data_IF_016688553438
#
_entry.id   IF_016688553438
#
_cell.length_a   1.000
_cell.length_b   1.000
_cell.length_c   1.000
_cell.angle_alpha   90.00
_cell.angle_beta   90.00
_cell.angle_gamma   90.00
#
_symmetry.space_group_name_H-M   'P 1'
#
loop_
_entity.id
_entity.type
_entity.pdbx_description
1 polymer ?
#
# COMPACT_ATOMS: atom_id res chain seq x y z
N UNK A 1 -21.20 -9.77 10.22
CA UNK A 1 -20.24 -10.18 9.24
C UNK A 1 -19.17 -10.40 10.03
N UNK A 2 -18.77 -11.63 8.92
CA UNK A 2 -17.08 -12.20 9.07
C UNK A 2 -16.40 -11.60 8.63
N UNK A 3 -15.49 -11.15 9.59
CA UNK A 3 -14.01 -10.04 9.68
C UNK A 3 -13.11 -10.37 8.23
N UNK A 4 -12.81 -9.98 7.19
CA UNK A 4 -12.49 -9.80 6.05
C UNK A 4 -10.70 -8.99 6.12
N UNK A 5 -10.25 -9.88 6.26
CA UNK A 5 -8.68 -9.41 5.75
C UNK A 5 -8.24 -8.31 4.55
N UNK A 6 -7.64 -7.31 4.35
CA UNK A 6 -7.39 -6.40 4.12
C UNK A 6 -6.71 -7.15 2.35
N UNK A 7 -7.11 -6.39 1.22
CA UNK A 7 -6.42 -7.39 -0.52
C UNK A 7 -5.23 -7.05 -0.29
N UNK A 8 -4.60 -7.46 -0.77
CA UNK A 8 -2.69 -7.33 -0.81
C UNK A 8 -2.69 -7.92 -2.32
N UNK A 9 -1.68 -6.90 -3.19
CA UNK A 9 -1.48 -7.41 -4.38
C UNK A 9 -0.20 -6.28 -4.22
N UNK A 10 0.98 -6.95 -5.56
CA UNK A 10 1.83 -6.70 -5.11
C UNK A 10 2.02 -6.53 -6.52
N UNK A 11 3.65 -6.01 -7.43
CA UNK A 11 4.27 -6.38 -8.04
C UNK A 11 5.59 -6.19 -8.54
N UNK A 12 6.48 -6.50 -9.11
CA UNK A 12 7.28 -7.36 -8.74
C UNK A 12 8.17 -6.99 -10.46
N UNK A 13 9.40 -5.96 -10.15
CA UNK A 13 9.84 -5.86 -11.80
C UNK A 13 11.35 -5.86 -11.19
N UNK A 14 12.13 -6.27 -12.80
CA UNK A 14 13.42 -5.64 -12.63
C UNK A 14 13.74 -4.32 -12.79
N UNK A 15 15.19 -3.92 -12.00
CA UNK A 15 15.52 -2.28 -12.26
C UNK A 15 15.94 -2.53 -14.02
N UNK A 16 16.36 -1.29 -13.87
CA UNK A 16 17.65 -1.21 -15.59
C UNK A 16 18.71 -2.15 -15.29
N UNK A 17 19.36 -2.17 -16.31
CA UNK A 17 21.01 -2.40 -16.20
C UNK A 17 21.99 -1.22 -17.11
N UNK A 18 21.22 0.14 -16.65
CA UNK A 18 22.44 0.62 -16.74
C UNK A 18 22.68 1.53 -16.10
N UNK A 19 24.58 1.10 -16.10
CA UNK A 19 25.42 1.18 -15.01
C UNK A 19 25.60 2.71 -13.82
N UNK A 20 25.40 4.32 -14.48
CA UNK A 20 25.68 4.92 -13.86
C UNK A 20 24.58 5.69 -12.99
N UNK A 21 23.31 5.41 -12.86
CA UNK A 21 22.52 6.10 -11.97
C UNK A 21 21.64 5.30 -11.41
N UNK A 22 21.51 4.63 -10.83
CA UNK A 22 20.63 3.57 -10.02
C UNK A 22 20.29 4.09 -9.17
N UNK A 23 20.85 4.97 -8.16
CA UNK A 23 20.21 5.88 -7.57
C UNK A 23 19.10 6.85 -7.87
N UNK A 24 19.83 7.95 -8.69
CA UNK A 24 18.71 8.73 -9.51
C UNK A 24 17.06 7.89 -10.04
N UNK A 25 17.69 6.70 -10.49
CA UNK A 25 16.49 5.61 -10.77
C UNK A 25 15.44 5.73 -10.02
N UNK A 26 15.74 5.24 -8.65
CA UNK A 26 15.26 4.51 -7.68
C UNK A 26 13.88 6.07 -7.03
N UNK A 27 15.07 7.08 -6.84
CA UNK A 27 14.53 8.57 -6.23
C UNK A 27 13.51 9.06 -7.45
N UNK A 28 13.66 8.90 -9.00
CA UNK A 28 12.56 9.36 -9.74
C UNK A 28 11.90 8.82 -10.03
N UNK A 29 11.68 7.10 -9.68
CA UNK A 29 10.41 6.34 -9.76
C UNK A 29 9.31 6.34 -7.94
N UNK A 30 10.45 7.26 -7.04
CA UNK A 30 9.70 7.32 -6.26
C UNK A 30 8.36 8.29 -6.33
N UNK A 31 9.16 9.58 -6.63
CA UNK A 31 8.59 10.98 -7.16
C UNK A 31 7.78 10.97 -8.05
N UNK A 32 7.48 10.01 -9.33
CA UNK A 32 6.56 9.99 -10.34
C UNK A 32 5.74 9.11 -9.92
N UNK A 33 5.77 8.04 -9.01
CA UNK A 33 4.79 7.29 -8.31
C UNK A 33 3.96 7.91 -7.28
N UNK A 34 4.32 9.14 -6.34
CA UNK A 34 3.89 10.08 -5.90
C UNK A 34 3.05 11.12 -6.45
N UNK A 35 3.71 11.29 -7.12
CA UNK A 35 2.89 12.10 -8.27
C UNK A 35 1.91 11.90 -8.67
N UNK A 36 2.23 10.92 -9.77
CA UNK A 36 1.23 9.88 -10.03
C UNK A 36 0.08 9.72 -9.38
N UNK A 37 0.07 9.06 -7.89
CA UNK A 37 -0.70 8.65 -6.74
C UNK A 37 -1.49 9.67 -6.51
N UNK A 38 -1.18 11.05 -6.82
CA UNK A 38 -2.14 11.65 -5.77
C UNK A 38 -2.64 12.12 -7.07
N UNK A 39 -2.50 12.44 -8.10
CA UNK A 39 -3.53 12.69 -9.48
C UNK A 39 -4.20 11.40 -9.56
N UNK A 40 -4.39 9.86 -9.22
CA UNK A 40 -4.99 8.92 -8.74
C UNK A 40 -5.98 9.06 -7.76
N UNK A 41 -5.64 9.70 -6.71
CA UNK A 41 -6.31 9.82 -5.11
C UNK A 41 -7.08 10.93 -5.94
N UNK A 42 -6.78 11.95 -6.52
CA UNK A 42 -8.23 13.01 -6.54
C UNK A 42 -9.46 12.16 -7.59
N UNK A 43 -8.75 11.43 -8.22
CA UNK A 43 -10.22 10.58 -8.81
C UNK A 43 -10.39 9.67 -7.95
N UNK A 44 -10.06 8.93 -7.24
CA UNK A 44 -10.33 7.82 -6.03
C UNK A 44 -9.97 8.11 -4.80
N UNK A 45 -11.04 9.21 -4.27
CA UNK A 45 -10.16 10.00 -3.28
C UNK A 45 -11.16 9.28 -2.07
N UNK A 46 -11.70 8.39 -2.14
CA UNK A 46 -12.44 7.17 -1.05
C UNK A 46 -11.30 6.81 -0.86
N UNK A 47 -10.38 6.70 -1.42
CA UNK A 47 -9.00 5.61 -0.68
C UNK A 47 -7.83 6.46 0.13
N UNK A 48 -8.21 7.58 -0.33
CA UNK A 48 -7.65 8.71 0.87
C UNK A 48 -8.55 8.79 2.35
N UNK A 49 -9.73 8.60 2.23
CA UNK A 49 -10.42 8.82 3.75
C UNK A 49 -10.11 7.21 4.86
N UNK A 50 -11.06 7.27 5.68
CA UNK A 50 -11.13 6.64 7.33
C UNK A 50 -12.88 5.54 7.18
N UNK A 51 -13.11 4.72 7.22
CA UNK A 51 -14.02 4.17 7.94
C UNK A 51 -15.03 4.88 9.02
N UNK A 52 -16.21 5.25 9.44
CA UNK A 52 -16.99 6.09 10.39
C UNK A 52 -18.13 5.15 10.60
N UNK A 53 -18.36 4.74 11.69
CA UNK A 53 -19.43 4.13 11.95
C UNK A 53 -20.38 4.93 12.85
N UNK A 54 -21.83 5.53 12.36
CA UNK A 54 -22.25 6.54 13.00
C UNK A 54 -23.70 5.73 13.63
N UNK A 55 -23.57 6.17 14.90
CA UNK A 55 -24.71 5.11 15.55
C UNK A 55 -25.84 6.34 16.03
N UNK A 56 -27.28 6.19 15.64
CA UNK A 56 -28.40 6.93 16.16
C UNK A 56 -29.25 6.34 17.00
N UNK A 57 -29.59 6.51 17.86
CA UNK A 57 -30.53 6.59 18.61
C UNK A 57 -32.36 6.16 18.70
N UNK A 58 -32.70 7.10 18.07
CA UNK A 58 -33.93 7.64 17.33
C UNK A 58 -34.14 7.78 16.62
N UNK A 59 -34.68 7.08 15.25
CA UNK A 59 -34.61 5.83 15.53
C UNK A 59 -33.73 4.96 15.30
N UNK A 60 -33.70 3.74 16.08
CA UNK A 60 -31.85 3.15 16.05
C UNK A 60 -31.54 2.89 14.86
N UNK A 61 -30.24 3.22 14.50
CA UNK A 61 -29.37 2.99 13.52
C UNK A 61 -27.95 2.83 13.22
N UNK A 62 -27.69 2.14 12.40
CA UNK A 62 -26.45 2.37 12.11
C UNK A 62 -26.03 2.88 10.76
N UNK A 63 -24.67 3.78 10.37
CA UNK A 63 -24.45 3.99 9.27
C UNK A 63 -22.99 3.83 8.96
N UNK A 64 -22.41 3.04 8.30
CA UNK A 64 -20.75 3.31 7.95
C UNK A 64 -20.92 3.40 6.37
N UNK A 65 -20.01 4.63 6.59
CA UNK A 65 -19.39 5.15 5.39
C UNK A 65 -17.95 5.42 5.46
N UNK A 66 -17.06 6.08 4.31
CA UNK A 66 -15.91 6.53 4.36
C UNK A 66 -16.02 7.83 4.79
N UNK A 67 -15.70 8.20 5.51
CA UNK A 67 -15.39 9.90 5.23
C UNK A 67 -14.19 10.19 4.73
N UNK A 68 -14.25 11.34 3.89
CA UNK A 68 -13.22 11.39 3.11
C UNK A 68 -13.12 13.70 3.21
N UNK A 69 -13.44 13.85 4.67
CA UNK A 69 -12.96 15.12 4.90
C UNK A 69 -11.45 15.71 4.71
N UNK A 70 -11.06 16.82 4.98
CA UNK A 70 -9.94 17.48 4.49
C UNK A 70 -9.04 17.06 5.70
N UNK A 71 -9.50 16.64 6.86
CA UNK A 71 -8.95 16.13 8.10
C UNK A 71 -8.27 14.44 8.08
N UNK A 72 -8.50 13.82 7.42
CA UNK A 72 -7.98 12.82 6.90
C UNK A 72 -6.36 12.30 6.42
N UNK A 73 -5.77 11.10 7.18
CA UNK A 73 -4.46 10.72 7.08
C UNK A 73 -4.04 10.53 5.66
N UNK A 74 -5.20 10.29 4.43
CA UNK A 74 -4.71 10.36 2.94
C UNK A 74 -4.04 8.90 2.89
N UNK A 75 -3.68 8.17 1.94
CA UNK A 75 -2.88 7.09 1.21
C UNK A 75 -1.49 6.68 2.51
N UNK A 76 -1.39 6.04 2.56
CA UNK A 76 0.06 5.61 3.31
C UNK A 76 1.48 5.26 2.14
N UNK A 77 2.30 5.95 2.20
CA UNK A 77 3.27 5.69 0.88
C UNK A 77 4.28 5.04 1.64
N UNK A 78 4.88 4.31 1.31
CA UNK A 78 6.63 3.44 2.27
C UNK A 78 7.29 3.33 1.25
N UNK A 79 8.62 3.97 2.09
CA UNK A 79 9.84 3.53 0.91
C UNK A 79 10.46 2.32 1.68
N UNK A 80 10.98 1.33 1.31
CA UNK A 80 11.94 0.14 2.30
C UNK A 80 12.73 -0.34 1.11
N UNK A 81 13.97 -0.88 1.48
CA UNK A 81 15.14 -1.42 1.16
C UNK A 81 15.09 -2.82 1.63
N UNK A 82 15.28 -4.20 0.58
CA UNK A 82 15.61 -5.43 0.68
C UNK A 82 17.07 -5.54 0.34
N UNK A 83 17.74 -6.24 0.94
CA UNK A 83 18.84 -6.84 0.19
C UNK A 83 18.70 -8.13 -0.37
N UNK A 84 17.76 -8.45 -1.35
CA UNK A 84 17.35 -9.62 -1.94
C UNK A 84 17.49 -9.40 -3.43
N UNK A 85 17.50 -10.22 -4.12
CA UNK A 85 16.97 -9.98 -5.29
C UNK A 85 15.48 -11.00 -6.01
N UNK A 86 15.72 -10.86 -7.12
CA UNK A 86 14.40 -10.86 -7.97
C UNK A 86 14.32 -12.23 -8.14
N UNK A 87 15.98 -12.86 -8.07
CA UNK A 87 15.58 -14.24 -8.04
C UNK A 87 15.89 -15.28 -6.56
N UNK A 88 15.60 -14.73 -5.82
CA UNK A 88 15.77 -15.12 -4.39
C UNK A 88 14.52 -15.16 -3.98
N UNK A 89 13.52 -14.29 -4.13
CA UNK A 89 12.10 -14.30 -4.41
C UNK A 89 11.23 -15.05 -5.39
N UNK A 90 11.80 -15.15 -6.48
CA UNK A 90 11.02 -16.25 -7.73
C UNK A 90 11.49 -17.66 -7.88
N UNK A 91 12.52 -18.10 -7.44
CA UNK A 91 13.09 -19.70 -7.50
C UNK A 91 12.62 -20.25 -6.16
N UNK A 92 12.51 -19.91 -5.22
CA UNK A 92 11.98 -20.84 -4.04
C UNK A 92 10.70 -21.52 -4.41
N UNK A 93 10.51 -22.73 -3.77
CA UNK A 93 9.80 -23.93 -4.35
C UNK A 93 8.50 -23.16 -3.62
N UNK A 94 8.14 -22.79 -2.66
CA UNK A 94 7.55 -22.18 -1.29
C UNK A 94 8.34 -20.83 -1.29
N UNK A 95 6.64 -19.82 -1.33
CA UNK A 95 6.46 -18.65 -0.91
C UNK A 95 7.30 -18.10 -0.09
N UNK A 96 8.52 -17.59 -0.31
CA UNK A 96 9.38 -16.88 1.04
C UNK A 96 8.80 -16.17 1.83
N UNK A 97 9.08 -16.26 3.49
CA UNK A 97 8.44 -15.71 4.20
C UNK A 97 8.16 -13.80 4.41
N UNK A 98 9.95 -13.80 3.56
CA UNK A 98 9.69 -12.16 3.69
C UNK A 98 8.71 -11.46 2.80
N UNK A 99 8.29 -12.34 1.70
CA UNK A 99 7.24 -11.73 1.04
C UNK A 99 6.12 -11.19 1.83
N UNK A 100 5.84 -11.73 2.67
CA UNK A 100 4.99 -10.69 3.69
C UNK A 100 5.51 -9.19 4.51
N UNK A 101 6.95 -9.61 4.23
CA UNK A 101 7.31 -8.45 4.66
C UNK A 101 7.40 -7.02 3.59
N UNK A 102 7.13 -7.37 2.66
CA UNK A 102 6.96 -6.71 1.52
C UNK A 102 5.30 -5.71 1.51
N UNK A 103 4.38 -6.17 2.38
CA UNK A 103 3.15 -5.58 2.11
C UNK A 103 2.93 -5.15 3.98
N UNK A 104 2.59 -3.90 3.98
CA UNK A 104 2.77 -3.04 5.46
C UNK A 104 1.27 -3.54 6.60
N UNK A 105 0.48 -3.42 5.66
CA UNK A 105 -0.85 -4.25 6.32
C UNK A 105 -0.94 -5.44 6.24
N UNK A 106 -0.16 -6.19 6.86
CA UNK A 106 -0.80 -7.70 6.69
C UNK A 106 -1.27 -7.41 8.00
N UNK A 107 -2.25 -8.96 7.73
CA UNK A 107 -3.26 -8.76 8.37
C UNK A 107 -4.48 -8.15 8.86
N UNK A 108 -4.44 -6.91 8.49
CA UNK A 108 -5.08 -5.68 8.95
C UNK A 108 -6.74 -6.47 8.26
N UNK A 109 -7.41 -6.27 9.41
CA UNK A 109 -9.03 -6.91 8.93
C UNK A 109 -9.57 -5.27 8.65
N UNK A 110 -11.52 -5.45 7.63
CA UNK A 110 -11.90 -4.37 7.23
C UNK A 110 -12.33 -3.52 8.60
N UNK A 111 -12.25 -3.72 9.75
CA UNK A 111 -12.70 -3.01 11.12
C UNK A 111 -11.45 -2.13 11.26
N UNK A 112 -10.28 -2.65 11.02
CA UNK A 112 -9.11 -1.75 11.50
C UNK A 112 -9.31 -0.62 10.63
N UNK A 113 -10.50 -0.38 8.84
CA UNK A 113 -10.03 0.83 8.60
C UNK A 113 -10.65 2.10 9.68
N UNK A 114 -11.15 1.65 10.75
CA UNK A 114 -11.29 2.93 11.26
C UNK A 114 -10.31 3.80 11.87
N UNK A 115 -8.62 3.13 12.10
CA UNK A 115 -7.82 3.33 12.60
C UNK A 115 -6.47 3.11 11.97
N UNK A 116 -6.73 2.75 10.86
CA UNK A 116 -5.50 2.40 9.77
C UNK A 116 -5.81 3.19 8.57
N UNK A 117 -5.27 3.60 7.96
CA UNK A 117 -5.23 3.96 6.55
C UNK A 117 -6.10 2.62 5.34
N UNK A 118 -7.03 3.33 4.47
CA UNK A 118 -7.46 2.31 3.84
C UNK A 118 -6.34 1.86 2.47
N UNK A 119 -6.16 2.66 1.75
CA UNK A 119 -4.81 2.11 1.32
C UNK A 119 -3.55 2.37 1.72
N UNK A 120 -2.63 1.16 1.59
CA UNK A 120 -0.97 1.83 1.76
C UNK A 120 -0.03 1.01 0.65
N UNK A 121 0.52 1.52 0.26
CA UNK A 121 1.85 1.71 -0.68
C UNK A 121 3.13 1.28 -0.42
N UNK A 122 3.64 0.26 -0.68
CA UNK A 122 4.95 0.45 -0.30
C UNK A 122 5.59 -0.05 -1.03
N UNK A 123 7.36 0.73 -1.63
CA UNK A 123 7.78 0.17 -2.41
C UNK A 123 8.92 0.05 -1.95
N UNK A 124 9.53 -1.14 -2.61
CA UNK A 124 10.95 -1.77 -1.77
C UNK A 124 11.66 -2.03 -3.05
N UNK A 125 13.05 -1.25 -2.70
CA UNK A 125 14.14 -1.56 -3.35
C UNK A 125 14.78 -2.96 -3.19
N UNK A 126 15.11 -3.62 -4.06
CA UNK A 126 15.56 -4.44 -4.37
C UNK A 126 17.39 -4.67 -4.79
N UNK A 127 18.03 -5.01 -4.65
CA UNK A 127 19.59 -5.38 -4.97
C UNK A 127 19.14 -5.11 -6.55
N UNK A 128 18.50 -5.81 -7.83
CA UNK A 128 18.28 -5.85 -8.84
C UNK A 128 16.70 -5.60 -9.54
N UNK A 129 15.79 -5.57 -8.78
CA UNK A 129 14.66 -5.15 -8.74
C UNK A 129 13.99 -3.96 -7.87
N UNK A 130 12.62 -3.97 -8.03
CA UNK A 130 11.76 -2.83 -7.10
C UNK A 130 10.25 -4.13 -7.04
N UNK A 131 9.64 -3.99 -6.16
CA UNK A 131 8.55 -4.42 -5.14
C UNK A 131 7.71 -2.72 -5.30
N UNK A 132 6.29 -3.12 -5.68
CA UNK A 132 5.34 -1.85 -5.24
C UNK A 132 4.28 -2.30 -5.19
#
# INVERSE_FOLDING_TARGET
MSSMNYIQKGLLFKKPTQQNNQQDFVENLLEKLKHSLSIALFHFYPLSGHVVTQKSQDPPSYVIFVDCSNNNTGAKFIYATLDMTVSDILTPIDVPLVVKSLFDLDKAINHDGHTMPLLSIQVTELVDGVFV
#
